data_IF_435415466655
#
_entry.id   IF_435415466655
#
_cell.length_a   1.000
_cell.length_b   1.000
_cell.length_c   1.000
_cell.angle_alpha   90.00
_cell.angle_beta   90.00
_cell.angle_gamma   90.00
#
_symmetry.space_group_name_H-M   'P 1'
#
loop_
_entity.id
_entity.type
_entity.pdbx_description
1 polymer ?
#
# COMPACT_ATOMS: atom_id res chain seq x y z
N UNK A 1 -5.17 -6.91 10.03
CA UNK A 1 -5.37 -5.80 10.54
C UNK A 1 -5.43 -4.03 9.49
N UNK A 2 -6.22 -3.17 9.66
CA UNK A 2 -6.24 -2.04 8.73
C UNK A 2 -5.61 -0.90 9.80
N UNK A 3 -5.53 -0.08 8.65
CA UNK A 3 -4.57 0.79 9.19
C UNK A 3 -5.28 2.11 8.26
N UNK A 4 -5.11 3.15 8.88
CA UNK A 4 -5.75 4.66 8.55
C UNK A 4 -4.75 5.54 8.12
N UNK A 5 -4.01 5.55 7.06
CA UNK A 5 -3.20 6.42 7.24
C UNK A 5 -2.94 8.38 7.71
N UNK A 6 -4.28 8.92 7.15
CA UNK A 6 -4.24 9.94 7.60
C UNK A 6 -4.54 10.26 8.93
N UNK A 7 -4.79 9.33 9.85
CA UNK A 7 -4.98 9.75 11.32
C UNK A 7 -4.55 8.72 12.32
N UNK A 8 -3.78 7.64 11.03
CA UNK A 8 -2.54 7.02 11.89
C UNK A 8 -3.07 5.87 13.11
N UNK A 9 -4.03 5.01 12.83
CA UNK A 9 -4.87 4.50 14.17
C UNK A 9 -4.82 2.65 13.20
N UNK A 10 -5.71 1.87 13.91
CA UNK A 10 -5.86 0.71 13.53
C UNK A 10 -7.25 0.86 13.80
N UNK A 11 -7.64 -0.12 12.63
CA UNK A 11 -9.40 -0.39 12.75
C UNK A 11 -9.34 -2.09 12.01
N UNK A 12 -10.86 -2.34 12.17
CA UNK A 12 -11.24 -3.47 11.51
C UNK A 12 -12.26 -3.25 10.16
N UNK A 13 -12.81 -1.88 10.23
CA UNK A 13 -13.53 -1.37 9.74
C UNK A 13 -12.81 -0.90 8.32
N UNK A 14 -13.30 -1.04 7.04
CA UNK A 14 -12.88 -0.13 6.18
C UNK A 14 -12.93 1.13 5.65
N UNK A 15 -13.45 1.69 6.68
CA UNK A 15 -13.74 3.26 6.39
C UNK A 15 -13.44 3.55 7.96
N UNK A 16 -12.32 4.36 7.54
CA UNK A 16 -11.68 4.71 9.62
C UNK A 16 -13.57 5.37 10.29
N UNK A 17 -13.48 5.43 10.96
CA UNK A 17 -14.91 6.02 11.70
C UNK A 17 -14.40 7.04 12.41
N UNK A 18 -13.07 7.87 12.20
CA UNK A 18 -12.93 9.02 12.55
C UNK A 18 -12.53 9.97 11.83
N UNK A 19 -12.06 9.39 11.06
CA UNK A 19 -11.84 10.49 9.52
C UNK A 19 -12.40 10.18 8.26
N UNK A 20 -13.23 9.15 8.14
CA UNK A 20 -14.05 8.79 7.17
C UNK A 20 -13.16 8.44 5.88
N UNK A 21 -12.04 8.04 6.20
CA UNK A 21 -11.16 7.50 4.95
C UNK A 21 -10.73 6.01 4.64
N UNK A 22 -10.76 5.18 3.76
CA UNK A 22 -10.52 4.38 3.32
C UNK A 22 -9.17 3.64 4.31
N UNK A 23 -9.01 2.08 4.70
CA UNK A 23 -8.26 1.82 5.88
C UNK A 23 -7.22 0.62 4.54
N UNK A 24 -6.75 0.35 5.19
CA UNK A 24 -5.31 -0.08 4.26
C UNK A 24 -5.10 -1.57 5.20
N UNK A 25 -4.42 -2.92 4.44
CA UNK A 25 -3.57 -3.66 4.67
C UNK A 25 -2.73 -2.96 5.48
N UNK A 26 -2.14 -2.78 6.54
CA UNK A 26 -0.24 -2.25 6.82
C UNK A 26 0.55 -3.23 6.67
N UNK A 27 0.68 -4.48 6.96
CA UNK A 27 1.40 -6.00 6.91
C UNK A 27 1.56 -5.71 4.97
N UNK A 28 2.65 -5.82 5.13
CA UNK A 28 3.55 -6.04 3.24
C UNK A 28 2.97 -7.29 2.88
N UNK A 29 3.31 -7.35 1.47
CA UNK A 29 3.18 -8.24 0.97
C UNK A 29 4.32 -9.45 0.85
N UNK A 30 3.68 -10.81 0.94
CA UNK A 30 4.23 -11.71 1.15
C UNK A 30 5.70 -11.89 0.02
N UNK A 31 6.72 -12.21 0.40
CA UNK A 31 7.97 -12.38 -0.23
C UNK A 31 7.73 -13.72 -0.72
N UNK A 32 7.88 -13.47 -2.55
CA UNK A 32 8.96 -14.81 -3.07
C UNK A 32 9.96 -14.67 -3.71
N UNK A 33 10.71 -15.90 -3.51
CA UNK A 33 11.61 -16.16 -4.50
C UNK A 33 12.15 -15.98 -6.23
N UNK A 34 10.54 -16.60 -6.58
CA UNK A 34 10.25 -16.31 -7.92
C UNK A 34 9.83 -15.38 -8.48
N UNK A 35 9.69 -14.77 -7.84
CA UNK A 35 8.84 -13.32 -8.16
C UNK A 35 8.15 -13.10 -9.69
N UNK A 36 6.89 -13.61 -9.73
CA UNK A 36 7.16 -13.67 -11.50
C UNK A 36 6.52 -12.35 -11.69
N UNK A 37 6.21 -11.29 -10.82
CA UNK A 37 5.57 -9.88 -11.35
C UNK A 37 7.01 -8.57 -11.28
N UNK A 38 8.30 -9.61 -10.68
CA UNK A 38 8.76 -8.56 -10.07
C UNK A 38 9.52 -7.88 -11.40
N UNK A 39 9.71 -7.65 -12.44
CA UNK A 39 10.18 -7.01 -13.83
C UNK A 39 8.98 -6.16 -13.87
N UNK A 40 7.54 -6.28 -13.68
CA UNK A 40 6.48 -4.85 -13.79
C UNK A 40 6.62 -3.96 -12.99
N UNK A 41 6.78 -4.88 -11.65
CA UNK A 41 7.02 -3.95 -10.28
C UNK A 41 7.98 -2.65 -10.35
N UNK A 42 9.59 -3.15 -11.06
CA UNK A 42 10.28 -2.58 -11.39
C UNK A 42 10.41 -1.23 -11.96
N UNK A 43 9.70 -1.61 -13.70
CA UNK A 43 9.41 -0.78 -14.61
C UNK A 43 8.38 0.30 -13.65
N UNK A 44 7.35 0.27 -13.40
CA UNK A 44 6.30 0.96 -13.09
C UNK A 44 7.03 1.63 -11.95
N UNK A 45 7.41 1.72 -10.82
CA UNK A 45 8.30 2.20 -9.81
C UNK A 45 9.63 3.15 -10.87
N UNK A 46 10.13 2.85 -11.70
CA UNK A 46 11.08 3.39 -12.47
C UNK A 46 10.33 4.69 -13.26
N UNK A 47 9.09 4.40 -13.85
CA UNK A 47 8.38 5.37 -14.22
C UNK A 47 7.80 6.38 -13.37
N UNK A 48 6.99 5.68 -12.12
CA UNK A 48 6.48 6.55 -11.04
C UNK A 48 7.84 7.91 -10.44
N UNK A 49 9.34 7.34 -10.70
CA UNK A 49 10.01 8.32 -10.09
C UNK A 49 10.81 8.82 -11.38
N UNK A 50 10.79 8.86 -12.57
CA UNK A 50 10.63 9.62 -13.90
C UNK A 50 9.76 10.48 -13.96
N UNK A 51 8.44 10.25 -13.68
CA UNK A 51 7.63 11.70 -13.59
C UNK A 51 7.14 12.21 -12.28
N UNK A 52 7.93 12.23 -11.09
CA UNK A 52 7.99 12.61 -9.95
C UNK A 52 9.39 13.49 -10.78
N UNK A 53 10.06 13.64 -11.53
CA UNK A 53 11.02 14.81 -11.44
C UNK A 53 11.09 15.45 -12.36
#
# INVERSE_FOLDING_TARGET
>A
MKYCYKCKRYTLKYVCPVCGEKTYKKEPPRFSPQDKYGYYRRMLKKEEIKWKK
#
